data_IF_470408648922
#
_entry.id   IF_470408648922
#
_cell.length_a   1.000
_cell.length_b   1.000
_cell.length_c   1.000
_cell.angle_alpha   90.00
_cell.angle_beta   90.00
_cell.angle_gamma   90.00
#
_symmetry.space_group_name_H-M   'P 1'
#
loop_
_entity.id
_entity.type
_entity.pdbx_description
1 polymer ?
#
# COMPACT_ATOMS: atom_id res chain seq x y z
N UNK A 1 1.45 0.08 22.78
CA UNK A 1 2.14 0.00 22.32
C UNK A 1 2.60 0.88 21.42
N UNK A 2 3.63 0.27 20.55
CA UNK A 2 4.51 1.07 19.70
C UNK A 2 3.17 1.49 18.61
N UNK A 3 3.29 2.71 17.83
CA UNK A 3 2.80 3.39 16.33
C UNK A 3 3.82 2.88 15.24
N UNK A 4 3.13 2.30 14.11
CA UNK A 4 3.90 2.29 13.11
C UNK A 4 3.77 3.31 12.46
N UNK A 5 4.87 4.31 12.64
CA UNK A 5 4.82 5.76 12.25
C UNK A 5 5.00 5.77 10.80
N UNK A 6 5.48 5.17 10.19
CA UNK A 6 6.16 4.98 9.10
C UNK A 6 4.92 4.77 8.25
N UNK A 7 4.20 3.70 8.50
CA UNK A 7 3.11 3.00 7.80
C UNK A 7 1.61 4.64 7.66
N UNK A 8 1.64 4.88 6.45
CA UNK A 8 0.35 5.98 5.88
C UNK A 8 -0.77 5.40 5.77
N UNK A 9 -1.92 5.60 6.51
CA UNK A 9 -3.25 5.93 6.21
C UNK A 9 -3.77 6.54 5.69
N UNK A 10 -4.42 6.54 4.33
CA UNK A 10 -4.71 7.19 3.34
C UNK A 10 -6.33 7.26 3.06
N UNK A 11 -6.66 8.19 3.07
CA UNK A 11 -8.52 8.26 2.20
C UNK A 11 -8.26 9.17 1.10
N UNK A 12 -9.79 9.47 0.72
CA UNK A 12 -10.08 10.39 -0.71
C UNK A 12 -9.46 11.27 -0.58
N UNK A 13 -9.22 12.18 1.10
CA UNK A 13 -8.32 13.72 0.42
C UNK A 13 -7.32 13.65 0.48
N UNK A 14 -6.40 12.52 0.77
CA UNK A 14 -5.10 12.82 0.96
C UNK A 14 -3.87 11.97 0.07
N UNK A 15 -4.83 10.87 -0.68
CA UNK A 15 -4.68 9.71 -1.31
C UNK A 15 -4.09 10.33 -3.11
N UNK A 16 -4.22 11.29 -3.52
CA UNK A 16 -3.55 12.24 -5.02
C UNK A 16 -2.51 12.51 -4.32
N UNK A 17 -2.58 13.20 -3.57
CA UNK A 17 -1.18 13.99 -2.34
C UNK A 17 0.16 13.26 -2.37
N UNK A 18 -0.42 12.13 -1.37
CA UNK A 18 0.87 11.18 -0.63
C UNK A 18 1.12 10.35 -1.96
N UNK A 19 0.46 9.86 -3.11
CA UNK A 19 1.20 9.33 -4.49
C UNK A 19 2.09 9.77 -5.43
N UNK A 20 2.19 11.14 -5.16
CA UNK A 20 2.27 11.90 -6.16
C UNK A 20 3.71 11.96 -6.75
N UNK A 21 4.74 11.83 -5.55
CA UNK A 21 5.96 11.29 -5.82
C UNK A 21 6.62 10.62 -5.27
N UNK A 22 8.00 10.09 -5.65
CA UNK A 22 8.60 9.11 -5.37
C UNK A 22 7.78 7.59 -5.71
N UNK A 23 8.51 6.77 -4.99
CA UNK A 23 7.64 5.17 -4.66
C UNK A 23 7.03 4.92 -3.57
N UNK A 24 5.70 4.74 -3.91
CA UNK A 24 4.66 4.42 -3.17
C UNK A 24 4.53 3.14 -2.89
N UNK A 25 4.02 2.31 -2.24
CA UNK A 25 3.34 0.94 -2.36
C UNK A 25 2.37 1.02 -1.16
N UNK A 26 0.64 0.64 -1.94
CA UNK A 26 -0.58 0.89 -1.00
C UNK A 26 -1.16 -0.72 -0.97
N UNK A 27 -1.49 -0.52 -0.34
CA UNK A 27 -2.19 -1.75 0.30
C UNK A 27 -4.16 -1.82 0.26
N UNK A 28 -4.58 -2.34 -0.34
CA UNK A 28 -6.06 -2.01 0.04
C UNK A 28 -6.57 -2.54 0.67
N UNK A 29 -7.12 -2.62 1.64
CA UNK A 29 -7.82 -3.72 2.07
C UNK A 29 -8.98 -3.33 3.42
N UNK A 30 -9.85 -4.28 3.82
CA UNK A 30 -10.56 -4.03 4.43
C UNK A 30 -11.06 -4.45 5.48
N UNK A 31 -11.53 -4.62 6.47
CA UNK A 31 -11.41 -4.63 7.80
C UNK A 31 -11.90 -5.84 8.36
N UNK A 32 -12.81 -6.55 7.68
CA UNK A 32 -13.98 -8.00 7.52
C UNK A 32 -12.77 -8.30 6.66
N UNK A 33 -11.70 -8.54 6.09
CA UNK A 33 -11.09 -9.69 5.37
C UNK A 33 -10.00 -10.00 5.81
N UNK A 34 -10.11 -11.37 6.20
CA UNK A 34 -9.34 -12.13 6.61
C UNK A 34 -7.65 -11.99 6.22
N UNK A 35 -8.13 -12.39 4.73
CA UNK A 35 -6.21 -12.50 4.43
C UNK A 35 -5.96 -10.88 4.72
N UNK A 36 -6.53 -10.11 4.84
CA UNK A 36 -5.97 -8.81 4.89
C UNK A 36 -5.05 -8.44 6.16
N UNK A 37 -5.52 -9.23 7.23
CA UNK A 37 -5.09 -9.32 8.50
C UNK A 37 -3.83 -10.03 8.40
N UNK A 38 -3.78 -11.32 7.39
CA UNK A 38 -2.49 -11.82 7.27
C UNK A 38 -1.02 -11.22 6.91
N UNK A 39 -1.50 -9.72 5.99
CA UNK A 39 -0.44 -8.55 5.36
C UNK A 39 -0.37 -7.80 6.52
N UNK A 40 -1.35 -7.20 7.52
CA UNK A 40 -0.92 -6.17 8.27
C UNK A 40 0.86 -6.50 8.59
N UNK A 41 0.93 -7.93 9.02
CA UNK A 41 2.20 -7.24 9.88
C UNK A 41 3.43 -7.31 8.72
N UNK A 42 3.21 -7.67 7.65
CA UNK A 42 4.10 -7.38 6.19
C UNK A 42 4.46 -5.97 6.11
N UNK A 43 3.28 -5.70 5.55
CA UNK A 43 3.34 -3.95 5.21
C UNK A 43 3.68 -3.34 5.98
N UNK A 44 3.58 -3.19 7.71
CA UNK A 44 4.15 -2.65 9.04
C UNK A 44 5.65 -3.40 8.91
N UNK A 45 5.98 -4.53 8.48
CA UNK A 45 7.85 -4.34 8.71
C UNK A 45 8.40 -3.83 7.61
N UNK A 46 7.65 -3.09 6.34
CA UNK A 46 8.05 -3.00 5.08
C UNK A 46 7.68 -1.74 5.20
N UNK A 47 7.26 -0.75 6.20
CA UNK A 47 7.62 0.63 6.27
C UNK A 47 8.49 1.12 7.20
N UNK A 48 9.07 0.34 7.89
CA UNK A 48 9.87 0.03 9.01
C UNK A 48 11.18 0.35 7.79
N UNK A 49 11.25 -1.32 6.83
CA UNK A 49 12.68 -1.33 6.26
C UNK A 49 12.65 -0.67 5.24
N UNK A 50 11.86 0.11 4.44
CA UNK A 50 11.75 0.89 3.43
C UNK A 50 11.96 2.74 3.56
N UNK A 51 11.83 2.66 5.14
CA UNK A 51 11.99 4.71 5.36
C UNK A 51 13.19 5.16 4.51
N UNK A 52 12.68 6.07 3.94
CA UNK A 52 13.54 6.99 3.00
C UNK A 52 14.01 6.45 2.21
N UNK A 53 13.23 5.33 1.76
CA UNK A 53 13.43 4.92 0.26
C UNK A 53 11.62 5.22 -0.26
N UNK A 54 11.12 4.31 0.08
CA UNK A 54 9.77 4.59 -0.46
C UNK A 54 8.94 4.21 0.61
N UNK A 55 7.32 4.93 0.37
CA UNK A 55 6.30 5.04 1.07
C UNK A 55 5.81 3.67 1.10
N UNK A 56 5.19 3.50 2.35
CA UNK A 56 4.16 2.38 2.72
C UNK A 56 2.86 2.79 3.27
N UNK A 57 1.79 2.42 2.12
CA UNK A 57 0.53 2.89 2.73
C UNK A 57 -0.39 2.12 2.64
N UNK A 58 -1.29 2.28 3.50
CA UNK A 58 -2.59 1.35 3.57
C UNK A 58 -3.80 2.58 3.20
N UNK A 59 -4.90 1.46 2.68
CA UNK A 59 -6.28 2.35 2.22
C UNK A 59 -7.56 0.69 2.83
N UNK A 60 -7.98 1.73 3.72
CA UNK A 60 -9.58 0.58 3.64
C UNK A 60 -10.61 1.17 2.99
N UNK A 61 -11.05 0.53 2.36
CA UNK A 61 -11.88 0.38 0.30
C UNK A 61 -13.23 0.84 1.33
N UNK A 62 -13.17 0.87 2.45
CA UNK A 62 -14.88 1.19 2.95
C UNK A 62 -14.92 2.72 3.35
N UNK A 63 -13.56 2.59 3.64
CA UNK A 63 -13.38 4.71 3.98
C UNK A 63 -13.34 5.03 3.23
N UNK A 64 -12.50 5.21 2.17
CA UNK A 64 -12.02 5.49 0.85
C UNK A 64 -12.34 5.22 -0.66
N UNK A 65 -13.96 5.27 -0.39
CA UNK A 65 -14.09 4.42 -1.79
C UNK A 65 -14.37 5.31 -3.06
N UNK A 66 -13.99 6.51 -3.35
CA UNK A 66 -14.10 7.22 -4.02
C UNK A 66 -12.47 6.78 -4.79
N UNK A 67 -11.68 6.51 -4.32
CA UNK A 67 -10.55 6.17 -5.03
C UNK A 67 -10.46 4.68 -4.88
N UNK A 68 -11.16 3.63 -4.62
CA UNK A 68 -11.53 2.76 -4.60
C UNK A 68 -12.24 2.20 -5.78
N UNK A 69 -12.83 2.87 -6.36
CA UNK A 69 -13.65 3.16 -7.20
C UNK A 69 -12.86 3.33 -8.56
N UNK A 70 -12.67 4.45 -8.52
CA UNK A 70 -11.37 4.74 -9.46
C UNK A 70 -10.23 4.19 -10.20
N UNK A 71 -9.69 3.43 -8.77
CA UNK A 71 -8.63 2.30 -9.18
C UNK A 71 -9.16 1.18 -9.60
N UNK A 72 -10.49 0.90 -9.69
CA UNK A 72 -11.17 -0.53 -9.78
C UNK A 72 -10.61 -1.38 -8.80
N UNK A 73 -10.60 -1.13 -7.70
CA UNK A 73 -9.94 -2.16 -6.75
C UNK A 73 -11.55 -3.25 -6.68
N UNK A 74 -11.02 -4.35 -6.71
CA UNK A 74 -12.72 -4.84 -7.07
C UNK A 74 -12.04 -6.23 -5.75
N UNK A 75 -10.68 -6.83 -5.54
CA UNK A 75 -10.83 -7.65 -4.41
C UNK A 75 -9.63 -7.13 -3.51
N UNK A 76 -9.59 -7.96 -2.19
CA UNK A 76 -8.99 -7.57 -1.20
C UNK A 76 -8.53 -8.73 -0.53
N UNK A 77 -6.72 -8.62 -0.37
CA UNK A 77 -6.09 -7.03 -0.57
C UNK A 77 -5.61 -6.86 -2.18
N UNK A 78 -5.93 -5.75 -2.27
CA UNK A 78 -4.80 -5.76 -3.42
C UNK A 78 -3.73 -4.62 -3.17
N UNK A 79 -2.64 -4.75 -4.13
CA UNK A 79 -1.64 -3.72 -3.92
C UNK A 79 -0.97 -2.93 -5.02
N UNK A 80 -0.88 -1.84 -4.93
CA UNK A 80 -0.32 -1.41 -5.86
C UNK A 80 0.65 -0.29 -5.80
N UNK A 81 2.04 -0.42 -6.57
CA UNK A 81 3.37 0.35 -6.76
C UNK A 81 2.95 1.40 -7.37
N UNK A 82 2.90 3.08 -6.73
CA UNK A 82 3.23 3.83 -7.64
C UNK A 82 4.73 4.37 -7.66
N UNK A 83 4.54 4.69 -8.85
CA UNK A 83 5.84 5.87 -8.90
C UNK A 83 5.58 6.68 -9.57
N UNK A 84 6.11 7.85 -9.41
CA UNK A 84 5.86 9.61 -9.58
C UNK A 84 4.33 9.76 -9.82
N UNK A 85 3.65 9.28 -8.75
CA UNK A 85 2.38 9.23 -9.14
C UNK A 85 1.74 8.24 -10.17
N UNK A 86 2.40 7.51 -10.66
CA UNK A 86 1.66 6.19 -11.87
C UNK A 86 1.84 5.23 -11.26
N UNK A 87 0.58 4.13 -11.77
CA UNK A 87 0.35 2.53 -11.67
C UNK A 87 1.56 2.20 -11.95
N UNK A 88 2.71 1.45 -11.52
CA UNK A 88 3.66 0.29 -12.18
C UNK A 88 3.87 -1.18 -12.17
N UNK A 89 2.82 -1.09 -11.04
CA UNK A 89 2.26 -2.62 -10.91
C UNK A 89 1.24 -3.06 -9.83
N UNK A 90 0.42 -4.06 -9.85
CA UNK A 90 -0.63 -4.06 -8.90
C UNK A 90 -0.08 -5.62 -8.79
N UNK A 91 -0.69 -5.67 -7.17
CA UNK A 91 -0.68 -7.57 -7.36
C UNK A 91 -1.83 -7.80 -6.51
N UNK A 92 -2.76 -9.08 -6.61
CA UNK A 92 -3.53 -9.27 -5.68
C UNK A 92 -3.27 -10.39 -4.75
N UNK A 93 -3.79 -9.97 -3.71
CA UNK A 93 -3.43 -11.41 -2.49
C UNK A 93 -2.40 -11.14 -1.71
N UNK A 94 -2.22 -11.95 -0.95
CA UNK A 94 -0.96 -11.46 0.08
C UNK A 94 0.01 -12.14 -0.54
N UNK A 95 1.52 -11.43 -0.64
CA UNK A 95 2.83 -11.31 -0.61
C UNK A 95 3.14 -11.52 0.79
N UNK A 96 4.20 -12.44 0.57
CA UNK A 96 5.47 -12.25 1.61
C UNK A 96 6.28 -10.88 1.58
N UNK A 97 6.81 -10.80 2.69
CA UNK A 97 8.11 -9.82 3.11
C UNK A 97 8.94 -9.57 1.39
N UNK A 98 9.60 -10.50 1.30
CA UNK A 98 10.30 -10.89 0.21
C UNK A 98 10.18 -10.43 -1.18
N UNK A 99 9.06 -10.74 -1.52
CA UNK A 99 8.01 -10.63 -2.51
C UNK A 99 8.09 -9.22 -2.57
N UNK A 100 7.55 -8.28 -2.04
CA UNK A 100 7.32 -7.01 -1.31
C UNK A 100 8.50 -5.96 -1.57
N UNK A 101 9.41 -6.52 -0.88
CA UNK A 101 10.98 -5.87 -0.94
C UNK A 101 11.45 -5.78 -2.39
N UNK A 102 11.31 -6.93 -2.84
CA UNK A 102 12.37 -7.09 -4.63
C UNK A 102 11.49 -6.30 -5.05
N UNK A 103 9.85 -6.49 -4.82
CA UNK A 103 9.09 -5.47 -6.20
C UNK A 103 9.56 -3.82 -6.12
N UNK A 104 9.41 -3.20 -4.91
CA UNK A 104 9.81 -1.81 -4.52
C UNK A 104 11.42 -1.69 -5.07
N UNK A 105 12.43 -2.59 -4.63
CA UNK A 105 13.51 -2.82 -5.27
C UNK A 105 13.97 -2.83 -6.57
N UNK A 106 12.72 -3.38 -7.30
CA UNK A 106 13.15 -3.29 -9.02
C UNK A 106 12.22 -2.41 -9.67
N UNK A 107 12.06 -1.49 -8.68
CA UNK A 107 11.53 0.15 -9.58
C UNK A 107 12.03 1.11 -8.98
N UNK A 108 13.15 0.93 -8.19
CA UNK A 108 13.92 1.58 -6.96
C UNK A 108 14.86 3.06 -8.45
N UNK A 109 14.77 2.66 -9.94
CA UNK A 109 16.21 3.85 -10.48
C UNK A 109 15.53 4.68 -10.27
#
# INVERSE_FOLDING_TARGET
>A
MAEKENLLHLDDNNFSTEIASGLVLVDFYATWCGPCRMLTPIVEQLAESEKGHAKIAKVDIDQAQETTANLQITSVPTLILFKEGKEVKRVVGVKDFDYLSELIKSHSE
#
